data_IF_982830543662
#
_entry.id   IF_982830543662
#
_cell.length_a   1.000
_cell.length_b   1.000
_cell.length_c   1.000
_cell.angle_alpha   90.00
_cell.angle_beta   90.00
_cell.angle_gamma   90.00
#
_symmetry.space_group_name_H-M   'P 1'
#
loop_
_entity.id
_entity.type
_entity.pdbx_description
1 polymer ?
#
# COMPACT_ATOMS: atom_id res chain seq x y z
N UNK A 1 5.77 11.81 14.21
CA UNK A 1 5.40 10.92 12.91
C UNK A 1 5.77 9.38 12.49
N UNK A 2 4.94 8.40 12.30
CA UNK A 2 5.25 7.06 12.56
C UNK A 2 4.97 6.28 11.54
N UNK A 3 5.13 5.31 10.57
CA UNK A 3 5.06 4.71 9.95
C UNK A 3 5.01 3.12 10.50
N UNK A 4 3.54 2.82 10.64
CA UNK A 4 3.00 2.12 11.36
C UNK A 4 2.27 0.94 10.35
N UNK A 5 2.42 -0.41 10.24
CA UNK A 5 2.01 -1.52 9.64
C UNK A 5 0.51 -2.02 10.70
N UNK A 6 -0.45 -1.78 10.15
CA UNK A 6 -1.64 -2.28 11.12
C UNK A 6 -2.84 -3.23 10.73
N UNK A 7 -2.49 -4.24 11.52
CA UNK A 7 -3.39 -5.36 10.88
C UNK A 7 -5.17 -4.34 10.79
N UNK A 8 -5.31 -4.61 9.77
CA UNK A 8 -7.26 -4.13 9.97
C UNK A 8 -7.49 -5.43 10.11
N UNK A 9 -8.11 -6.13 11.61
CA UNK A 9 -9.19 -7.36 11.12
C UNK A 9 -10.79 -6.52 10.85
N UNK A 10 -11.11 -6.70 10.00
CA UNK A 10 -12.40 -6.56 9.67
C UNK A 10 -12.83 -7.62 10.87
N UNK A 11 -13.90 -7.19 11.73
CA UNK A 11 -14.39 -8.27 12.92
C UNK A 11 -15.08 -9.58 12.15
N UNK A 12 -14.36 -10.86 12.21
CA UNK A 12 -15.04 -12.36 12.46
C UNK A 12 -13.95 -12.51 13.99
N UNK A 13 -14.13 -11.76 14.97
CA UNK A 13 -14.02 -12.51 15.86
C UNK A 13 -15.73 -13.35 16.80
N UNK A 14 -15.33 -14.58 16.43
CA UNK A 14 -16.27 -15.13 17.04
C UNK A 14 -15.60 -16.73 16.87
N UNK A 15 -14.79 -16.84 17.65
CA UNK A 15 -14.21 -18.72 18.11
C UNK A 15 -12.78 -19.75 17.79
N UNK A 16 -12.06 -19.05 18.26
CA UNK A 16 -10.98 -20.37 19.09
C UNK A 16 -10.29 -19.82 20.15
N UNK A 17 -10.08 -20.17 21.54
CA UNK A 17 -9.26 -20.26 22.12
C UNK A 17 -8.95 -21.45 22.35
N UNK A 18 -7.53 -21.90 22.11
CA UNK A 18 -6.82 -22.92 22.04
C UNK A 18 -5.53 -22.84 23.12
N UNK A 19 -5.61 -22.94 24.39
CA UNK A 19 -4.30 -22.95 24.92
C UNK A 19 -3.62 -23.94 24.72
N UNK A 20 -2.47 -24.05 23.81
CA UNK A 20 -1.55 -25.45 23.75
C UNK A 20 -0.40 -24.49 23.60
N UNK A 21 0.68 -25.72 24.10
CA UNK A 21 2.23 -25.60 24.84
C UNK A 21 2.68 -25.11 23.76
N UNK A 22 3.47 -23.75 23.97
CA UNK A 22 4.30 -22.93 22.49
C UNK A 22 6.01 -24.23 22.26
N UNK A 23 5.37 -25.07 21.08
CA UNK A 23 6.66 -25.43 20.85
C UNK A 23 7.57 -24.47 19.82
N UNK A 24 8.69 -24.74 19.65
CA UNK A 24 9.24 -23.67 19.00
C UNK A 24 9.55 -24.01 17.49
N UNK A 25 8.45 -23.92 16.43
CA UNK A 25 8.01 -24.25 15.08
C UNK A 25 9.30 -23.49 14.39
N UNK A 26 10.28 -24.23 13.46
CA UNK A 26 10.74 -23.65 12.30
C UNK A 26 9.98 -23.70 11.36
N UNK A 27 9.65 -22.18 11.55
CA UNK A 27 8.71 -22.12 9.91
C UNK A 27 9.01 -23.27 9.18
N UNK A 28 8.35 -23.90 8.03
CA UNK A 28 8.76 -24.40 7.28
C UNK A 28 9.25 -23.26 6.19
N UNK A 29 10.41 -23.81 5.40
CA UNK A 29 11.33 -22.68 4.06
C UNK A 29 9.71 -22.06 3.23
N UNK A 30 8.74 -22.89 3.14
CA UNK A 30 7.47 -22.62 2.35
C UNK A 30 6.89 -21.48 3.10
N UNK A 31 6.82 -21.56 4.43
CA UNK A 31 5.96 -20.30 4.88
C UNK A 31 6.18 -19.15 5.46
N UNK A 32 7.81 -18.98 5.22
CA UNK A 32 8.75 -17.80 5.21
C UNK A 32 8.68 -16.82 3.83
N UNK A 33 7.55 -16.41 3.49
CA UNK A 33 7.15 -16.25 1.98
C UNK A 33 6.34 -14.52 2.72
N UNK A 34 7.09 -13.60 2.04
CA UNK A 34 6.30 -12.07 2.22
C UNK A 34 5.91 -11.57 0.59
N UNK A 35 4.97 -11.24 0.54
CA UNK A 35 4.32 -10.13 -0.44
C UNK A 35 4.29 -8.91 -0.34
N UNK A 36 5.07 -7.81 -1.15
CA UNK A 36 4.44 -6.83 -1.08
C UNK A 36 3.87 -6.05 -2.37
N UNK A 37 2.90 -5.31 -2.34
CA UNK A 37 2.04 -4.75 -2.53
C UNK A 37 1.93 -3.07 -2.65
N UNK A 38 3.33 -3.00 -2.93
CA UNK A 38 3.23 -1.18 -2.87
C UNK A 38 2.28 -0.34 -3.83
N UNK A 39 0.82 -0.45 -3.82
CA UNK A 39 -0.31 -0.05 -4.55
C UNK A 39 -0.21 1.42 -4.96
N UNK A 40 -0.23 1.80 -6.24
CA UNK A 40 -0.71 2.94 -6.73
C UNK A 40 -1.83 3.16 -6.70
N UNK A 41 -2.37 4.71 -6.50
CA UNK A 41 -3.35 5.31 -6.21
C UNK A 41 -4.16 5.25 -7.67
N UNK A 42 -5.39 4.85 -7.44
CA UNK A 42 -6.49 4.95 -8.28
C UNK A 42 -6.21 3.65 -9.50
N UNK A 43 -5.65 2.77 -9.33
CA UNK A 43 -5.28 1.27 -10.04
C UNK A 43 -6.15 0.69 -9.84
N UNK A 44 -7.42 0.39 -9.09
CA UNK A 44 -8.05 -0.69 -8.96
C UNK A 44 -7.48 -1.29 -7.67
N UNK A 45 -6.65 -0.85 -7.05
CA UNK A 45 -5.64 -1.25 -5.60
C UNK A 45 -6.78 -2.17 -4.71
N UNK A 46 -7.43 -1.23 -4.17
CA UNK A 46 -8.75 -1.77 -3.57
C UNK A 46 -9.48 -2.93 -3.85
N UNK A 47 -9.85 -3.10 -5.08
CA UNK A 47 -10.68 -4.28 -5.60
C UNK A 47 -9.45 -5.53 -5.17
N UNK A 48 -7.95 -5.37 -5.77
CA UNK A 48 -7.19 -6.30 -5.45
C UNK A 48 -6.91 -6.97 -4.02
N UNK A 49 -6.48 -5.91 -3.25
CA UNK A 49 -6.40 -5.90 -1.46
C UNK A 49 -7.82 -6.62 -1.32
N UNK A 50 -8.75 -6.53 -1.91
CA UNK A 50 -10.08 -6.86 -1.04
C UNK A 50 -9.96 -8.13 -1.36
N UNK A 51 -9.43 -9.02 -2.36
CA UNK A 51 -9.05 -10.54 -2.31
C UNK A 51 -8.37 -10.91 -1.66
N UNK A 52 -7.69 -10.41 -1.40
CA UNK A 52 -6.29 -10.65 -0.53
C UNK A 52 -6.94 -11.00 1.03
N UNK A 53 -7.27 -10.20 1.60
CA UNK A 53 -8.46 -10.15 2.76
C UNK A 53 -9.29 -11.42 2.79
N UNK A 54 -10.07 -11.45 1.40
CA UNK A 54 -11.27 -12.53 1.93
C UNK A 54 -10.47 -13.48 1.72
N UNK A 55 -9.40 -14.23 1.57
CA UNK A 55 -8.62 -14.88 1.08
C UNK A 55 -7.53 -15.56 2.00
N UNK A 56 -7.01 -14.55 2.85
CA UNK A 56 -6.42 -14.83 3.50
C UNK A 56 -6.39 -15.60 5.03
N UNK A 57 -7.61 -15.21 5.74
CA UNK A 57 -7.75 -16.59 6.58
C UNK A 57 -7.82 -18.33 6.03
N UNK A 58 -8.68 -18.45 4.81
CA UNK A 58 -8.85 -19.70 4.28
C UNK A 58 -7.48 -20.31 3.75
N UNK A 59 -6.80 -19.19 3.27
CA UNK A 59 -5.48 -19.91 2.72
C UNK A 59 -4.29 -19.32 3.75
N UNK A 60 -4.34 -19.42 4.99
CA UNK A 60 -3.68 -19.58 6.12
C UNK A 60 -2.45 -18.06 5.83
N UNK A 61 -2.28 -16.78 5.68
CA UNK A 61 -1.36 -16.41 5.82
C UNK A 61 -2.11 -14.66 6.36
N UNK A 62 -1.53 -13.68 6.82
CA UNK A 62 -1.88 -12.69 7.44
C UNK A 62 -1.48 -11.04 6.38
N UNK A 63 -2.60 -10.59 6.53
CA UNK A 63 -2.30 -8.87 5.42
C UNK A 63 -2.91 -7.97 6.36
N UNK A 64 -1.82 -6.94 5.97
CA UNK A 64 -1.29 -5.48 6.33
C UNK A 64 -1.31 -4.76 5.92
N UNK A 65 -1.84 -3.72 6.29
CA UNK A 65 -2.16 -2.39 5.88
C UNK A 65 -0.68 -1.41 6.03
N UNK A 66 0.25 -0.74 5.42
CA UNK A 66 1.47 0.07 6.00
C UNK A 66 0.70 1.67 5.75
N UNK A 67 0.67 2.18 6.52
CA UNK A 67 0.33 3.56 7.08
C UNK A 67 1.14 4.63 7.34
N UNK A 68 1.64 5.77 6.04
CA UNK A 68 2.66 6.20 5.98
C UNK A 68 1.76 8.23 6.83
N UNK A 69 2.79 8.64 7.14
CA UNK A 69 2.38 9.81 7.79
C UNK A 69 1.58 10.73 6.39
N UNK A 70 0.73 11.45 6.52
CA UNK A 70 0.22 12.38 5.13
C UNK A 70 0.52 11.44 3.45
N UNK A 71 0.59 9.97 3.82
CA UNK A 71 0.54 9.58 2.82
C UNK A 71 1.67 9.72 2.24
N UNK A 72 2.49 10.04 2.43
CA UNK A 72 4.34 9.99 1.80
C UNK A 72 4.65 8.73 1.52
N UNK A 73 4.94 8.73 -0.24
CA UNK A 73 5.18 7.43 -0.62
C UNK A 73 6.71 7.19 0.02
N UNK A 74 7.88 7.98 0.33
CA UNK A 74 8.97 7.98 0.57
C UNK A 74 9.06 7.55 2.23
N UNK A 75 9.87 6.97 2.54
CA UNK A 75 10.03 6.89 3.63
C UNK A 75 11.39 7.29 4.62
N UNK A 76 11.45 8.03 5.63
CA UNK A 76 13.08 8.38 6.21
C UNK A 76 14.12 7.27 6.17
N UNK A 77 14.90 7.28 6.16
CA UNK A 77 16.00 6.04 6.19
C UNK A 77 16.00 4.94 7.73
N UNK A 78 15.96 6.00 8.66
CA UNK A 78 15.31 5.47 9.89
C UNK A 78 14.33 4.01 9.41
N UNK A 79 12.57 4.86 9.15
CA UNK A 79 11.78 4.37 8.90
C UNK A 79 12.20 2.82 7.95
N UNK A 80 13.32 3.35 6.68
CA UNK A 80 12.82 2.27 5.87
C UNK A 80 13.72 1.30 6.27
N UNK A 81 14.99 1.23 7.60
CA UNK A 81 15.43 0.28 8.28
C UNK A 81 14.69 -0.38 9.21
N UNK A 82 13.39 0.41 10.13
CA UNK A 82 12.67 -0.26 11.08
C UNK A 82 11.37 -1.25 9.63
N UNK A 83 11.52 -0.60 8.42
CA UNK A 83 10.04 -1.40 7.76
C UNK A 83 10.96 -2.90 7.55
N UNK A 84 12.23 -2.93 6.82
CA UNK A 84 12.69 -3.98 6.39
C UNK A 84 12.83 -5.35 7.61
N UNK A 85 13.39 -4.52 8.85
CA UNK A 85 13.37 -5.32 10.18
C UNK A 85 12.57 -5.96 10.42
N UNK A 86 10.57 -5.42 10.46
CA UNK A 86 9.95 -5.74 10.96
C UNK A 86 9.45 -6.87 9.50
N UNK A 87 9.29 -6.73 8.53
CA UNK A 87 9.20 -7.18 7.25
C UNK A 87 9.39 -8.54 7.96
N UNK A 88 10.96 -8.60 7.76
CA UNK A 88 12.21 -9.98 8.00
C UNK A 88 12.07 -10.85 8.84
N UNK A 89 12.03 -9.80 10.13
CA UNK A 89 12.01 -10.79 11.22
C UNK A 89 10.29 -11.02 12.17
N UNK A 90 9.73 -10.95 11.63
CA UNK A 90 8.13 -10.69 12.00
C UNK A 90 7.71 -11.92 12.00
N UNK A 91 7.93 -12.88 12.50
CA UNK A 91 8.10 -14.58 12.33
C UNK A 91 5.99 -14.61 12.15
N UNK A 92 5.42 -13.94 13.06
CA UNK A 92 3.78 -14.28 13.16
C UNK A 92 3.21 -13.78 12.36
N UNK A 93 3.92 -13.01 11.42
CA UNK A 93 3.33 -12.36 10.30
C UNK A 93 3.54 -12.76 8.79
N UNK A 94 4.34 -13.98 9.23
CA UNK A 94 4.37 -14.65 7.90
C UNK A 94 3.83 -16.41 7.59
N UNK A 95 3.32 -16.91 6.59
CA UNK A 95 3.18 -15.48 5.22
C UNK A 95 2.61 -14.61 5.43
N UNK A 96 3.42 -14.05 4.74
CA UNK A 96 2.54 -12.26 5.00
C UNK A 96 2.06 -11.11 3.26
N UNK A 97 1.01 -10.57 3.25
CA UNK A 97 0.36 -10.12 2.42
C UNK A 97 0.88 -8.49 3.05
N UNK A 98 1.67 -7.08 2.54
CA UNK A 98 1.78 -6.21 3.35
C UNK A 98 1.42 -5.21 2.12
N UNK A 99 0.79 -3.99 2.07
CA UNK A 99 0.24 -3.58 0.98
C UNK A 99 0.14 -1.53 1.31
N UNK A 100 0.09 -1.26 0.77
CA UNK A 100 0.20 0.64 1.34
C UNK A 100 1.12 1.13 0.12
N UNK A 101 0.84 2.76 -0.21
CA UNK A 101 0.99 3.78 -0.43
C UNK A 101 2.65 4.07 -0.59
N UNK A 102 3.65 3.27 -1.23
CA UNK A 102 4.86 3.30 -0.82
C UNK A 102 5.39 3.18 -1.85
N UNK A 103 6.94 3.87 -1.84
CA UNK A 103 7.80 3.62 -3.30
C UNK A 103 8.28 2.44 -2.96
N UNK A 104 8.82 1.99 -4.47
CA UNK A 104 9.74 0.61 -4.21
C UNK A 104 10.79 0.71 -3.03
N UNK A 105 11.10 0.12 -2.26
CA UNK A 105 11.93 0.11 -1.16
C UNK A 105 13.41 -1.15 -1.23
N UNK A 106 13.99 -1.24 -1.92
CA UNK A 106 15.32 -1.90 -2.32
C UNK A 106 16.09 -2.83 -0.73
N UNK A 107 15.15 -3.77 -0.91
CA UNK A 107 15.68 -4.53 0.46
C UNK A 107 17.14 -5.05 0.66
N UNK A 108 18.18 -5.30 -0.71
CA UNK A 108 19.09 -5.83 -0.70
C UNK A 108 19.88 -5.52 -0.13
N UNK A 109 19.54 -3.51 0.19
CA UNK A 109 20.72 -2.76 0.69
C UNK A 109 21.05 -2.89 2.10
N UNK A 110 20.23 -3.92 2.69
CA UNK A 110 20.20 -3.69 4.21
C UNK A 110 20.48 -5.13 4.22
N UNK A 111 21.43 -5.91 3.66
CA UNK A 111 21.75 -7.09 3.98
C UNK A 111 20.67 -8.62 4.44
N UNK A 112 19.90 -8.46 3.96
CA UNK A 112 18.36 -9.45 4.16
C UNK A 112 18.61 -11.17 3.34
N UNK A 113 18.28 -12.25 4.11
CA UNK A 113 18.77 -13.00 3.80
C UNK A 113 17.44 -13.28 2.69
N UNK A 114 16.53 -13.18 2.96
CA UNK A 114 15.25 -13.60 1.97
C UNK A 114 14.74 -11.97 1.58
N UNK A 115 14.45 -11.64 0.15
CA UNK A 115 14.36 -10.70 -0.21
C UNK A 115 12.37 -11.20 -0.23
N UNK A 116 11.69 -9.99 0.13
CA UNK A 116 10.15 -10.13 -0.55
C UNK A 116 10.16 -9.96 -1.77
N UNK A 117 8.66 -10.78 -1.73
CA UNK A 117 8.28 -10.98 -3.36
C UNK A 117 7.13 -9.21 -3.60
N UNK A 118 7.92 -8.37 -4.56
CA UNK A 118 6.98 -7.41 -5.14
C UNK A 118 6.55 -7.93 -6.04
N UNK A 119 4.90 -7.05 -5.89
CA UNK A 119 4.14 -7.04 -7.09
C UNK A 119 3.43 -5.56 -7.09
N UNK A 120 2.71 -5.09 -7.94
CA UNK A 120 1.89 -4.01 -8.17
C UNK A 120 1.49 -4.19 -9.52
N UNK A 121 0.25 -2.96 -9.76
CA UNK A 121 -0.83 -2.66 -10.54
C UNK A 121 -0.67 -1.44 -10.84
N UNK A 122 -0.56 -1.25 -12.33
CA UNK A 122 -0.32 0.36 -12.68
C UNK A 122 -1.44 0.56 -13.96
N UNK A 123 -2.02 1.92 -14.16
CA UNK A 123 -2.86 2.46 -14.98
C UNK A 123 -2.32 3.09 -15.74
N UNK A 124 -2.85 3.55 -17.49
CA UNK A 124 -3.03 4.29 -18.15
C UNK A 124 -2.38 5.88 -17.11
N UNK A 125 -1.33 6.70 -17.71
CA UNK A 125 -1.20 7.75 -16.61
C UNK A 125 -2.58 8.48 -17.06
N UNK A 126 -3.00 8.85 -17.90
CA UNK A 126 -3.58 10.01 -17.89
C UNK A 126 -5.12 9.18 -17.24
N UNK A 127 -5.71 8.22 -18.02
CA UNK A 127 -6.84 8.11 -16.99
C UNK A 127 -7.20 7.63 -15.47
N UNK A 128 -5.62 7.56 -14.82
CA UNK A 128 -5.33 7.16 -13.37
C UNK A 128 -5.49 8.65 -13.18
N UNK A 129 -4.99 9.80 -13.59
CA UNK A 129 -4.95 11.39 -12.82
C UNK A 129 -6.36 11.64 -13.04
N UNK A 130 -7.31 11.76 -14.41
CA UNK A 130 -8.83 11.68 -14.36
C UNK A 130 -9.47 11.24 -13.37
N UNK A 131 -9.05 9.71 -12.85
CA UNK A 131 -10.01 9.05 -11.86
C UNK A 131 -9.48 9.50 -10.43
N UNK A 132 -8.36 9.93 -10.20
CA UNK A 132 -7.71 10.71 -9.61
C UNK A 132 -7.62 12.06 -8.90
N UNK A 133 -8.45 13.26 -10.14
CA UNK A 133 -8.75 14.42 -10.25
C UNK A 133 -10.58 14.29 -9.85
N UNK A 134 -11.20 13.55 -10.07
CA UNK A 134 -12.53 13.61 -9.78
C UNK A 134 -13.08 12.77 -8.48
N UNK A 135 -11.83 11.67 -7.97
CA UNK A 135 -12.02 11.11 -6.28
C UNK A 135 -11.79 12.60 -5.56
N UNK A 136 -11.54 13.19 -5.57
CA UNK A 136 -11.03 14.80 -4.56
C UNK A 136 -12.31 15.20 -4.55
N UNK A 137 -12.85 14.97 -5.72
CA UNK A 137 -14.18 16.13 -5.72
C UNK A 137 -15.63 15.18 -5.32
N UNK A 138 -15.36 14.12 -5.60
CA UNK A 138 -16.92 13.17 -5.19
C UNK A 138 -16.44 12.35 -4.94
N UNK A 139 -15.67 11.54 -4.55
CA UNK A 139 -15.09 10.80 -3.45
C UNK A 139 -15.06 9.23 -4.15
N UNK A 140 -15.55 7.98 -3.33
CA UNK A 140 -15.60 6.75 -3.75
C UNK A 140 -17.54 6.15 -3.21
N UNK A 141 -17.50 5.38 -3.67
CA UNK A 141 -18.16 4.31 -3.20
C UNK A 141 -18.49 3.28 -1.94
N UNK A 142 -16.77 3.18 -2.02
CA UNK A 142 -16.23 2.45 -0.75
C UNK A 142 -16.63 2.89 0.29
N UNK A 143 -16.56 3.98 0.74
CA UNK A 143 -16.61 4.85 1.69
C UNK A 143 -17.16 6.60 1.87
N UNK A 144 -18.42 6.38 1.39
CA UNK A 144 -19.14 7.68 1.14
C UNK A 144 -18.96 8.16 1.85
N UNK A 145 -19.19 8.26 3.23
CA UNK A 145 -19.22 9.35 4.32
C UNK A 145 -18.07 10.20 4.43
N UNK A 146 -16.76 10.10 4.19
CA UNK A 146 -15.60 10.73 3.46
C UNK A 146 -15.53 11.74 2.79
N UNK A 147 -15.73 13.36 3.44
CA UNK A 147 -15.25 14.64 2.47
C UNK A 147 -14.09 14.15 2.04
N UNK A 148 -13.93 14.68 0.76
CA UNK A 148 -12.55 14.75 0.20
C UNK A 148 -11.97 16.16 -0.07
N UNK A 149 -10.35 16.31 -0.10
CA UNK A 149 -9.91 17.88 -0.07
C UNK A 149 -10.80 19.16 -0.53
N UNK A 150 -11.40 18.13 -2.14
CA UNK A 150 -11.49 19.26 -3.16
C UNK A 150 -13.24 19.09 -3.22
N UNK A 151 -13.63 18.56 -2.14
CA UNK A 151 -15.49 18.44 -2.04
C UNK A 151 -16.26 19.92 -2.73
N UNK A 152 -17.34 19.49 -3.84
CA UNK A 152 -17.96 20.77 -3.90
C UNK A 152 -16.78 21.66 -4.91
N UNK A 153 -15.89 21.74 -5.46
CA UNK A 153 -15.17 21.70 -6.48
C UNK A 153 -16.00 21.03 -8.35
N UNK A 154 -16.64 21.77 -8.79
CA UNK A 154 -17.50 21.36 -10.11
C UNK A 154 -16.83 21.17 -11.54
N UNK A 155 -15.67 21.95 -10.89
CA UNK A 155 -14.98 22.19 -12.31
C UNK A 155 -14.57 21.04 -13.25
N UNK A 156 -14.46 20.90 -14.51
CA UNK A 156 -14.41 19.29 -15.07
C UNK A 156 -12.69 19.44 -15.31
N UNK A 157 -12.16 17.90 -15.23
CA UNK A 157 -11.13 17.89 -16.02
C UNK A 157 -10.85 18.63 -17.51
N UNK A 158 -11.49 18.95 -17.76
CA UNK A 158 -11.31 19.38 -19.33
C UNK A 158 -10.81 21.01 -19.35
N UNK A 159 -12.13 21.57 -18.37
CA UNK A 159 -12.00 22.90 -18.09
C UNK A 159 -10.53 23.19 -17.15
N UNK A 160 -10.24 22.39 -16.37
CA UNK A 160 -8.65 22.38 -15.75
C UNK A 160 -7.62 22.08 -16.59
N UNK A 161 -7.83 21.54 -17.53
CA UNK A 161 -6.55 21.64 -18.74
C UNK A 161 -6.44 22.77 -19.32
N UNK A 162 -7.80 23.27 -19.92
CA UNK A 162 -8.08 24.48 -20.82
C UNK A 162 -7.67 25.37 -20.23
N UNK A 163 -7.71 26.00 -18.69
CA UNK A 163 -7.29 27.07 -18.02
C UNK A 163 -6.28 26.91 -17.23
N UNK A 164 -4.95 25.80 -17.28
CA UNK A 164 -3.95 25.68 -16.52
C UNK A 164 -3.94 25.34 -15.64
N UNK A 165 -4.81 24.81 -14.69
CA UNK A 165 -5.60 24.27 -13.74
C UNK A 165 -4.09 23.16 -12.85
N UNK A 166 -3.97 23.54 -11.37
CA UNK A 166 -3.04 22.81 -10.79
C UNK A 166 -2.60 21.31 -10.71
N UNK A 167 -4.40 20.61 -10.57
CA UNK A 167 -4.64 19.48 -10.35
C UNK A 167 -4.44 18.58 -11.31
N UNK A 168 -4.73 18.97 -12.65
CA UNK A 168 -4.80 18.75 -14.03
C UNK A 168 -3.15 18.71 -15.00
N UNK A 169 -1.87 19.59 -14.32
CA UNK A 169 -1.10 19.73 -14.93
C UNK A 169 -0.10 18.50 -15.45
N UNK A 170 0.41 18.27 -16.18
CA UNK A 170 1.48 17.22 -16.73
C UNK A 170 2.42 16.72 -15.42
N UNK A 171 2.95 17.71 -14.42
CA UNK A 171 3.77 17.50 -13.18
C UNK A 171 2.92 16.43 -12.57
N UNK A 172 1.66 16.25 -12.33
CA UNK A 172 0.86 15.38 -11.99
C UNK A 172 0.28 14.08 -12.64
N UNK A 173 0.97 13.78 -13.55
CA UNK A 173 1.31 12.67 -14.04
C UNK A 173 2.56 11.87 -13.98
N UNK A 174 3.31 12.64 -13.65
CA UNK A 174 4.73 11.72 -12.84
C UNK A 174 4.42 11.83 -11.37
N UNK A 175 3.45 10.09 -11.12
CA UNK A 175 3.53 9.37 -10.05
C UNK A 175 3.88 7.96 -10.31
N UNK A 176 3.67 7.25 -11.49
CA UNK A 176 4.06 5.82 -11.71
C UNK A 176 5.29 5.73 -11.80
N UNK A 177 6.19 6.47 -12.31
CA UNK A 177 7.63 5.82 -12.41
C UNK A 177 7.91 6.19 -10.73
N UNK A 178 8.17 7.50 -9.89
CA UNK A 178 8.43 7.41 -8.60
C UNK A 178 8.14 6.14 -7.61
N UNK A 179 7.23 5.89 -8.30
CA UNK A 179 6.68 4.72 -7.42
C UNK A 179 7.55 3.31 -7.64
N UNK A 180 7.88 3.04 -8.64
CA UNK A 180 8.91 1.90 -9.21
C UNK A 180 10.41 2.57 -9.01
N UNK A 181 10.87 3.84 -8.79
CA UNK A 181 11.91 3.85 -9.49
C UNK A 181 12.58 4.18 -7.76
N UNK A 182 11.98 4.60 -6.67
CA UNK A 182 11.89 3.92 -5.13
C UNK A 182 12.49 5.62 -4.40
N UNK A 183 12.89 5.23 -3.58
CA UNK A 183 13.40 5.90 -2.66
C UNK A 183 14.74 7.31 -3.07
N UNK A 184 15.18 7.11 -3.94
CA UNK A 184 16.33 7.76 -4.10
C UNK A 184 15.88 9.72 -4.60
N UNK A 185 16.38 9.98 -4.72
CA UNK A 185 16.55 11.95 -5.03
C UNK A 185 16.25 11.99 -6.41
N UNK A 186 16.90 11.53 -7.42
CA UNK A 186 16.46 11.86 -8.63
C UNK A 186 15.12 11.03 -9.34
N UNK A 187 14.38 10.39 -8.04
CA UNK A 187 13.33 10.12 -8.80
C UNK A 187 11.66 11.07 -8.53
N UNK A 188 11.77 12.01 -7.64
CA UNK A 188 10.94 13.12 -7.57
C UNK A 188 10.98 14.37 -7.97
#
# INVERSE_FOLDING_TARGET
>A
ERAIARHEVREIEQRHTVDGPRQDVTLDEEDDVVIIYNRVPKTASTSFTNIAYDLCAKNKYHVLHINTTKNNPVMSLQDQVRFVKNVTSWKEMKPGFYHGHISYLDFAKFGVKKKPIYINVIRDPIERLVSYYYFLRFGDDYRPGLRRRKQGDKKTFDECVAAGGSDCAPEKLWLQIPFFCGHSSECW
#
